data_IF_652822807520
#
_entry.id   IF_652822807520
#
_cell.length_a   1.000
_cell.length_b   1.000
_cell.length_c   1.000
_cell.angle_alpha   90.00
_cell.angle_beta   90.00
_cell.angle_gamma   90.00
#
_symmetry.space_group_name_H-M   'P 1'
#
loop_
_entity.id
_entity.type
_entity.pdbx_description
1 polymer ?
#
# COMPACT_ATOMS: atom_id res chain seq x y z
N UNK A 1 19.72 51.48 -38.88
CA UNK A 1 19.37 51.61 -37.49
C UNK A 1 18.58 49.37 -37.87
N UNK A 2 18.94 48.61 -37.50
CA UNK A 2 18.60 47.10 -37.83
C UNK A 2 18.43 46.27 -36.55
N UNK A 3 17.36 46.40 -36.48
CA UNK A 3 16.54 45.25 -35.53
C UNK A 3 17.07 43.79 -35.47
N UNK A 4 17.67 43.18 -34.18
CA UNK A 4 17.69 41.81 -34.69
C UNK A 4 16.32 41.13 -33.64
N UNK A 5 15.31 40.46 -33.91
CA UNK A 5 14.77 40.24 -33.24
C UNK A 5 15.86 38.52 -33.20
N UNK A 6 15.51 38.13 -31.47
CA UNK A 6 15.72 36.81 -30.86
C UNK A 6 14.43 36.05 -31.20
N UNK A 7 14.62 34.94 -31.69
CA UNK A 7 13.91 33.74 -31.22
C UNK A 7 13.94 33.44 -29.74
N UNK A 8 12.53 33.34 -29.24
CA UNK A 8 12.21 32.77 -27.92
C UNK A 8 12.47 31.38 -27.95
N UNK A 9 13.38 30.26 -27.37
CA UNK A 9 13.28 28.82 -27.42
C UNK A 9 11.95 28.20 -26.43
N UNK A 10 10.97 28.07 -26.75
CA UNK A 10 9.87 27.63 -26.10
C UNK A 10 10.40 26.37 -25.53
N UNK A 11 11.15 25.54 -24.51
CA UNK A 11 11.19 24.06 -23.77
C UNK A 11 9.81 23.50 -23.33
N UNK A 12 9.60 22.80 -24.10
CA UNK A 12 8.52 22.02 -23.60
C UNK A 12 9.10 20.95 -22.48
N UNK A 13 8.73 20.70 -21.40
CA UNK A 13 9.02 20.28 -19.90
C UNK A 13 7.84 19.07 -20.57
N UNK A 14 8.52 18.13 -21.09
CA UNK A 14 7.68 16.75 -21.13
C UNK A 14 7.49 16.09 -19.99
N UNK A 15 6.43 15.82 -19.16
CA UNK A 15 6.04 14.98 -18.34
C UNK A 15 6.51 14.01 -18.39
N UNK A 16 7.37 13.83 -17.09
CA UNK A 16 7.99 11.93 -16.81
C UNK A 16 6.85 11.60 -15.83
N UNK A 17 5.76 10.99 -16.45
CA UNK A 17 4.88 9.75 -15.98
C UNK A 17 5.09 8.44 -16.89
N UNK A 18 6.10 8.71 -17.42
CA UNK A 18 6.63 7.20 -18.29
C UNK A 18 6.96 6.19 -16.85
N UNK A 19 7.49 6.61 -16.09
CA UNK A 19 8.17 5.46 -15.26
C UNK A 19 7.92 5.10 -14.40
N UNK A 20 6.63 5.05 -13.84
CA UNK A 20 6.04 3.93 -12.64
C UNK A 20 4.83 2.73 -14.09
N UNK A 21 4.70 3.31 -15.02
CA UNK A 21 3.98 2.57 -15.46
C UNK A 21 4.37 1.23 -16.42
N UNK A 22 5.94 1.27 -16.48
CA UNK A 22 6.87 -0.07 -16.61
C UNK A 22 7.34 -0.61 -15.32
N UNK A 23 7.18 0.15 -14.45
CA UNK A 23 7.64 -0.78 -13.11
C UNK A 23 6.94 -2.21 -12.87
N UNK A 24 5.49 -2.11 -13.01
CA UNK A 24 4.19 -2.91 -12.42
C UNK A 24 4.22 -3.40 -13.79
N UNK A 25 4.78 -3.59 -14.70
CA UNK A 25 4.56 -4.76 -16.18
C UNK A 25 4.70 -6.12 -15.84
N UNK A 26 3.52 -7.02 -16.18
CA UNK A 26 3.72 -8.40 -16.05
C UNK A 26 4.84 -9.00 -16.36
N UNK A 27 5.82 -8.57 -17.22
CA UNK A 27 6.52 -9.19 -17.83
C UNK A 27 7.79 -9.08 -17.08
N UNK A 28 8.04 -7.93 -16.26
CA UNK A 28 8.69 -7.41 -14.74
C UNK A 28 8.72 -8.40 -14.21
N UNK A 29 7.77 -9.27 -13.94
CA UNK A 29 8.03 -10.65 -12.90
C UNK A 29 8.76 -11.73 -12.95
N UNK A 30 9.72 -12.38 -11.96
CA UNK A 30 10.08 -13.44 -12.24
C UNK A 30 9.43 -14.88 -12.16
N UNK A 31 9.85 -15.34 -13.32
CA UNK A 31 9.41 -16.91 -13.40
C UNK A 31 8.89 -17.56 -12.11
N UNK A 32 10.26 -17.45 -11.07
CA UNK A 32 9.22 -18.09 -10.06
C UNK A 32 8.56 -17.68 -9.32
N UNK A 33 8.03 -16.49 -8.99
CA UNK A 33 6.52 -16.04 -8.32
C UNK A 33 5.22 -16.54 -9.66
N UNK A 34 5.49 -16.43 -9.96
CA UNK A 34 4.61 -16.93 -11.41
C UNK A 34 4.21 -18.32 -11.55
N UNK A 35 4.88 -19.33 -11.01
CA UNK A 35 4.83 -20.66 -10.70
C UNK A 35 3.76 -21.20 -9.71
N UNK A 36 2.52 -21.50 -9.92
CA UNK A 36 1.67 -22.00 -9.24
C UNK A 36 0.64 -21.25 -8.60
N UNK A 37 0.89 -19.69 -8.97
CA UNK A 37 0.37 -18.44 -8.34
C UNK A 37 -0.69 -17.95 -9.55
N UNK A 38 -1.89 -17.41 -8.48
CA UNK A 38 -3.25 -16.80 -9.10
C UNK A 38 -2.98 -14.88 -8.96
N UNK A 39 -2.47 -15.07 -8.44
CA UNK A 39 -1.92 -13.43 -7.96
C UNK A 39 -0.38 -13.48 -7.35
N UNK A 40 0.36 -12.03 -7.13
CA UNK A 40 1.53 -11.74 -6.98
C UNK A 40 1.51 -10.56 -6.19
N UNK A 41 1.62 -10.72 -5.14
CA UNK A 41 1.79 -9.30 -3.94
C UNK A 41 3.35 -9.02 -4.60
N UNK A 42 3.26 -7.34 -4.95
CA UNK A 42 4.36 -6.96 -5.79
C UNK A 42 5.06 -5.80 -4.72
N UNK A 43 3.98 -5.37 -4.12
CA UNK A 43 4.59 -4.52 -2.96
C UNK A 43 3.75 -4.70 -1.67
N UNK A 44 4.06 -4.90 -0.79
CA UNK A 44 3.14 -4.82 0.79
C UNK A 44 3.57 -3.70 1.55
N UNK A 45 3.77 -2.49 1.82
CA UNK A 45 4.17 -1.43 2.38
C UNK A 45 3.73 -0.70 3.33
N UNK A 46 4.04 -0.60 5.01
CA UNK A 46 3.03 0.06 5.91
C UNK A 46 4.35 0.74 6.34
N UNK A 47 4.23 2.21 5.88
CA UNK A 47 4.70 3.29 7.08
C UNK A 47 3.93 3.87 8.33
N UNK A 48 4.10 3.28 9.39
CA UNK A 48 3.73 3.84 10.80
C UNK A 48 4.40 4.64 11.10
N UNK A 49 3.43 5.87 11.55
CA UNK A 49 4.73 6.68 11.93
C UNK A 49 3.60 7.19 13.73
N UNK A 50 4.16 6.35 14.64
CA UNK A 50 3.87 6.86 16.50
C UNK A 50 4.04 8.30 16.69
N UNK A 51 3.13 8.92 16.94
CA UNK A 51 3.83 10.33 17.50
C UNK A 51 3.32 10.24 19.45
N UNK A 52 2.38 9.47 19.75
CA UNK A 52 1.61 9.67 21.10
C UNK A 52 0.37 8.72 21.42
N UNK A 53 0.23 8.93 22.51
CA UNK A 53 -0.74 7.15 22.59
C UNK A 53 -2.37 8.12 22.03
N UNK A 54 -2.25 9.27 21.53
CA UNK A 54 -3.31 10.00 21.19
C UNK A 54 -3.42 10.40 19.91
N UNK A 55 -1.78 9.71 18.93
CA UNK A 55 -1.79 10.61 17.75
C UNK A 55 -1.13 9.25 16.93
N UNK A 56 -1.33 8.44 15.89
CA UNK A 56 -0.60 7.85 15.01
C UNK A 56 -1.55 8.14 13.69
N UNK A 57 -0.62 7.65 12.21
CA UNK A 57 -1.00 7.50 11.25
C UNK A 57 -0.42 7.17 10.36
N UNK A 58 -0.56 5.60 9.60
CA UNK A 58 -0.67 4.61 8.77
C UNK A 58 -0.40 4.83 7.44
N UNK A 59 0.56 4.54 6.64
CA UNK A 59 0.35 4.93 4.79
C UNK A 59 0.67 3.53 4.47
N UNK A 60 -0.13 3.28 3.51
CA UNK A 60 -0.21 2.00 3.01
C UNK A 60 -0.16 2.24 1.18
N UNK A 61 1.33 1.07 0.80
CA UNK A 61 1.35 1.06 -0.50
C UNK A 61 1.39 -0.39 -1.22
N UNK A 62 0.11 -0.96 -1.75
CA UNK A 62 -0.12 -2.47 -1.59
C UNK A 62 -0.20 -2.15 -3.64
N UNK A 63 0.33 -2.97 -3.50
CA UNK A 63 0.44 -3.92 -5.46
C UNK A 63 0.07 -5.16 -5.78
N UNK A 64 -0.64 -5.35 -5.91
CA UNK A 64 -0.85 -7.19 -6.59
C UNK A 64 -1.33 -6.96 -8.11
N UNK A 65 -0.32 -8.07 -8.58
CA UNK A 65 -0.54 -8.42 -9.98
C UNK A 65 -1.66 -9.87 -9.67
N UNK A 66 -2.55 -9.85 -10.64
CA UNK A 66 -3.41 -11.06 -11.08
C UNK A 66 -3.68 -11.38 -11.87
N UNK A 67 -2.34 -13.03 -12.26
CA UNK A 67 -2.51 -14.16 -13.42
C UNK A 67 -3.63 -13.84 -13.95
N UNK A 68 -4.59 -14.30 -13.64
CA UNK A 68 -6.06 -14.42 -13.97
C UNK A 68 -7.60 -14.69 -13.50
N UNK A 69 -8.33 -14.64 -13.66
CA UNK A 69 -9.60 -14.23 -12.74
C UNK A 69 -9.76 -15.37 -11.38
N UNK A 70 -8.96 -16.15 -11.26
CA UNK A 70 -9.11 -16.97 -10.28
C UNK A 70 -8.55 -15.67 -8.90
N UNK A 71 -7.50 -15.60 -9.64
CA UNK A 71 -6.85 -14.15 -8.62
C UNK A 71 -7.74 -12.95 -8.04
N UNK A 72 -8.88 -12.81 -8.60
CA UNK A 72 -9.26 -11.65 -8.73
C UNK A 72 -9.86 -11.16 -7.34
N UNK A 73 -10.01 -12.24 -5.92
CA UNK A 73 -10.39 -11.90 -5.13
C UNK A 73 -8.94 -11.50 -4.41
N UNK A 74 -7.84 -11.60 -4.53
CA UNK A 74 -7.00 -10.66 -3.94
C UNK A 74 -6.65 -9.60 -4.19
N UNK A 75 -7.18 -8.77 -5.28
CA UNK A 75 -7.38 -7.77 -4.99
C UNK A 75 -8.50 -6.77 -4.11
N UNK A 76 -9.50 -7.38 -3.39
CA UNK A 76 -10.18 -7.03 -2.11
C UNK A 76 -9.53 -6.09 -1.67
N UNK A 77 -9.99 -5.47 -1.13
CA UNK A 77 -9.46 -4.27 -0.21
C UNK A 77 -11.00 -4.04 1.10
N UNK A 78 -10.28 -4.34 2.55
CA UNK A 78 -10.97 -4.24 3.57
C UNK A 78 -10.07 -3.28 4.42
N UNK A 79 -10.69 -2.09 4.80
CA UNK A 79 -10.18 -0.80 5.84
C UNK A 79 -10.76 -0.46 7.00
N UNK A 80 -10.50 -1.20 8.13
CA UNK A 80 -11.52 -1.11 9.45
C UNK A 80 -11.38 0.27 10.04
N UNK A 81 -12.58 0.80 10.49
CA UNK A 81 -11.99 2.17 11.09
C UNK A 81 -12.87 2.12 12.33
N UNK A 82 -12.83 2.94 13.23
CA UNK A 82 -13.77 3.40 14.50
C UNK A 82 -13.63 4.09 14.92
N UNK A 83 -14.22 4.78 16.54
CA UNK A 83 -13.84 6.00 16.89
C UNK A 83 -12.37 6.29 17.07
N UNK A 84 -12.04 5.52 16.98
CA UNK A 84 -10.09 6.03 17.26
C UNK A 84 -9.23 5.90 16.07
N UNK A 85 -9.45 5.26 14.70
CA UNK A 85 -9.38 5.38 13.29
C UNK A 85 -10.38 6.04 12.65
N UNK A 86 -9.93 6.84 11.21
CA UNK A 86 -10.48 7.04 10.46
C UNK A 86 -9.55 6.99 8.77
N UNK A 87 -10.07 6.99 7.99
CA UNK A 87 -9.86 6.76 6.46
C UNK A 87 -9.39 7.91 5.86
N UNK A 88 -8.39 8.73 5.86
CA UNK A 88 -8.03 10.44 5.60
C UNK A 88 -7.45 10.25 4.25
N UNK A 89 -6.79 9.39 3.43
CA UNK A 89 -6.61 9.05 1.96
C UNK A 89 -7.32 7.73 1.45
N UNK A 90 -7.39 7.68 0.29
CA UNK A 90 -7.27 6.69 -0.45
C UNK A 90 -7.48 6.69 -2.03
N UNK A 91 -6.18 6.50 -2.86
CA UNK A 91 -6.48 6.11 -4.48
C UNK A 91 -5.99 4.87 -5.24
N UNK A 92 -6.67 4.33 -5.65
CA UNK A 92 -6.58 3.07 -6.76
C UNK A 92 -6.05 2.94 -7.97
N UNK A 93 -5.16 2.49 -8.61
CA UNK A 93 -4.69 2.25 -10.21
C UNK A 93 -4.93 0.96 -10.43
N UNK A 94 -6.14 0.28 -11.68
CA UNK A 94 -5.81 -0.64 -12.40
C UNK A 94 -4.97 -0.22 -13.84
N UNK A 95 -3.95 -1.63 -13.53
CA UNK A 95 -3.07 -1.46 -15.03
C UNK A 95 -3.16 -2.58 -15.43
N UNK A 96 -3.25 -2.24 -16.85
CA UNK A 96 -2.93 -3.71 -18.15
C UNK A 96 -2.08 -4.47 -17.58
N UNK A 97 -1.51 -5.75 -18.61
CA UNK A 97 -0.44 -6.42 -18.85
C UNK A 97 0.90 -5.55 -18.82
N UNK A 98 0.67 -4.67 -19.10
CA UNK A 98 2.50 -3.62 -19.97
C UNK A 98 2.39 -2.55 -18.46
N UNK A 99 1.63 -2.48 -17.81
CA UNK A 99 1.82 -1.73 -16.29
C UNK A 99 0.93 -0.01 -16.49
N UNK A 100 0.01 0.07 -18.11
CA UNK A 100 -0.48 1.18 -18.43
C UNK A 100 -1.88 1.31 -18.00
N UNK A 101 -1.57 2.27 -17.08
CA UNK A 101 -3.24 2.74 -15.62
C UNK A 101 -4.39 2.97 -17.10
N UNK A 102 -5.37 2.48 -17.18
CA UNK A 102 -6.49 1.76 -17.38
C UNK A 102 -7.44 2.39 -16.72
N UNK A 103 -7.81 2.61 -15.36
CA UNK A 103 -8.66 2.98 -14.57
C UNK A 103 -8.29 3.26 -13.15
N UNK A 104 -8.36 4.50 -12.68
CA UNK A 104 -8.46 5.63 -11.58
C UNK A 104 -9.80 5.25 -10.59
N UNK A 105 -9.35 5.60 -9.31
CA UNK A 105 -10.41 5.21 -8.31
C UNK A 105 -10.18 6.03 -7.67
N UNK A 106 -11.07 7.06 -6.20
CA UNK A 106 -10.72 7.20 -5.68
C UNK A 106 -11.58 7.08 -4.73
N UNK A 107 -11.62 7.58 -2.96
CA UNK A 107 -12.05 7.43 -1.84
C UNK A 107 -13.97 7.39 -2.09
N UNK A 108 -14.39 8.23 -2.92
CA UNK A 108 -15.31 8.11 -3.48
C UNK A 108 -16.17 6.43 -4.04
N UNK A 109 -15.22 5.89 -4.49
CA UNK A 109 -15.67 4.35 -5.33
C UNK A 109 -16.00 3.64 -4.00
N UNK A 110 -14.96 3.65 -2.52
CA UNK A 110 -15.50 2.57 -1.58
C UNK A 110 -16.91 2.46 -1.30
N UNK A 111 -17.14 1.43 -0.83
CA UNK A 111 -17.99 0.99 0.06
C UNK A 111 -18.00 1.38 1.35
N UNK A 112 -19.14 1.94 2.22
CA UNK A 112 -19.10 1.60 3.65
C UNK A 112 -20.26 0.67 4.35
N UNK A 113 -19.38 0.04 5.22
CA UNK A 113 -20.43 -0.84 6.29
C UNK A 113 -20.29 -0.46 7.44
N UNK A 114 -21.32 -0.05 8.09
CA UNK A 114 -21.06 -0.10 10.11
C UNK A 114 -20.78 -1.43 10.38
N UNK A 115 -20.83 -1.98 11.44
CA UNK A 115 -20.63 -3.28 11.74
C UNK A 115 -20.61 -3.26 13.39
N UNK A 116 -22.17 -3.22 13.90
CA UNK A 116 -22.50 -3.16 15.03
C UNK A 116 -22.60 -4.77 15.37
N UNK A 117 -21.85 -5.22 16.14
CA UNK A 117 -21.73 -6.43 17.06
C UNK A 117 -22.13 -5.87 18.27
N UNK A 118 -23.02 -5.88 18.86
CA UNK A 118 -23.72 -5.53 20.08
C UNK A 118 -22.55 -5.04 21.59
N UNK A 119 -21.46 -5.46 21.11
CA UNK A 119 -19.73 -4.85 22.05
C UNK A 119 -19.17 -3.83 21.56
N UNK A 120 -19.27 -3.25 20.05
CA UNK A 120 -18.61 -1.78 19.61
C UNK A 120 -19.90 -1.07 18.36
N UNK A 121 -20.55 -0.27 18.82
CA UNK A 121 -21.59 0.53 17.91
C UNK A 121 -20.94 1.27 16.92
N UNK A 122 -19.66 1.87 16.79
CA UNK A 122 -18.65 2.63 16.20
C UNK A 122 -18.08 2.07 15.24
N UNK A 123 -17.82 0.63 15.03
CA UNK A 123 -16.65 -0.23 14.06
C UNK A 123 -17.79 -0.23 12.96
N UNK A 124 -16.86 0.18 11.94
CA UNK A 124 -17.44 0.48 10.56
C UNK A 124 -15.81 -0.67 9.21
N UNK A 125 -16.15 -0.18 8.03
CA UNK A 125 -15.12 -0.64 7.16
C UNK A 125 -15.69 -0.05 5.86
N UNK A 126 -14.37 0.45 5.33
CA UNK A 126 -14.41 0.70 3.52
C UNK A 126 -13.61 -0.76 3.11
N UNK A 127 -14.60 -0.65 1.80
CA UNK A 127 -14.22 -1.73 1.38
C UNK A 127 -14.40 -1.72 -0.23
N UNK A 128 -13.59 -2.49 -1.41
CA UNK A 128 -13.72 -2.12 -2.52
C UNK A 128 -13.67 -3.53 -3.06
N UNK A 129 -14.71 -4.08 -4.04
CA UNK A 129 -14.05 -4.97 -5.16
C UNK A 129 -13.77 -4.53 -6.41
N UNK A 130 -12.25 -4.15 -6.74
CA UNK A 130 -12.23 -3.78 -7.61
C UNK A 130 -12.84 -4.30 -8.87
N UNK A 131 -13.03 -3.18 -10.24
CA UNK A 131 -14.14 -3.47 -10.95
C UNK A 131 -12.97 -3.84 -12.53
N UNK A 132 -12.48 -5.59 -12.42
CA UNK A 132 -11.71 -5.90 -12.83
C UNK A 132 -12.14 -6.57 -14.62
N UNK A 133 -11.41 -5.51 -15.48
CA UNK A 133 -12.08 -6.12 -17.30
C UNK A 133 -11.06 -7.05 -18.18
N UNK A 134 -9.87 -7.29 -17.67
CA UNK A 134 -8.84 -8.19 -18.14
C UNK A 134 -7.79 -8.22 -17.18
N UNK A 135 -7.12 -9.46 -17.90
CA UNK A 135 -5.78 -10.30 -16.57
C UNK A 135 -5.36 -10.82 -18.08
N UNK A 136 -3.95 -10.34 -17.44
CA UNK A 136 -3.21 -10.60 -16.52
C UNK A 136 -3.40 -8.90 -16.11
N UNK A 137 -3.86 -8.43 -14.91
CA UNK A 137 -3.53 -6.82 -14.60
C UNK A 137 -3.22 -6.97 -13.48
N UNK A 138 -2.81 -5.55 -12.69
CA UNK A 138 -2.00 -4.69 -11.74
C UNK A 138 -3.11 -3.93 -10.88
N UNK A 139 -3.38 -4.32 -9.63
CA UNK A 139 -4.15 -3.13 -8.67
C UNK A 139 -3.20 -2.47 -7.66
N UNK A 140 -2.87 -0.96 -8.00
CA UNK A 140 -2.29 -0.25 -6.80
C UNK A 140 -3.29 0.14 -5.80
N UNK A 141 -2.87 0.08 -4.50
CA UNK A 141 -3.77 0.82 -3.17
C UNK A 141 -2.96 1.68 -2.79
N UNK A 142 -2.88 2.75 -2.40
CA UNK A 142 -2.63 4.12 -1.48
C UNK A 142 -3.29 4.49 -0.44
N UNK A 143 -3.27 4.44 0.58
CA UNK A 143 -4.34 5.29 1.48
C UNK A 143 -3.42 5.30 2.82
N UNK A 144 -4.30 6.65 3.29
CA UNK A 144 -3.64 6.88 5.02
C UNK A 144 -5.21 6.99 6.01
N UNK A 145 -4.66 5.80 7.15
CA UNK A 145 -4.69 5.82 7.93
C UNK A 145 -4.79 6.87 8.93
N UNK A 146 -5.60 7.59 10.05
CA UNK A 146 -4.96 8.43 10.97
C UNK A 146 -6.15 7.73 12.51
N UNK A 147 -5.04 8.10 13.82
CA UNK A 147 -5.39 6.82 15.29
C UNK A 147 -5.05 8.35 15.86
N UNK A 148 -6.43 8.65 16.79
CA UNK A 148 -6.52 10.02 17.66
C UNK A 148 -7.31 9.24 19.05
N UNK A 149 -7.06 9.94 20.01
CA UNK A 149 -7.68 10.08 21.52
C UNK A 149 -7.87 8.64 22.02
N UNK A 150 -6.60 7.35 21.38
CA UNK A 150 -6.42 6.22 22.43
C UNK A 150 -5.35 5.27 21.99
N UNK A 151 -4.89 4.70 22.36
CA UNK A 151 -3.91 3.94 21.43
C UNK A 151 -4.56 2.11 21.68
N UNK A 152 -4.38 1.74 20.87
CA UNK A 152 -4.44 0.39 20.32
C UNK A 152 -3.35 -0.38 20.76
N UNK A 153 -3.81 -1.44 21.35
CA UNK A 153 -2.43 -2.15 22.41
C UNK A 153 -1.16 -2.93 21.19
N UNK A 154 -1.94 -3.52 19.84
CA UNK A 154 -1.44 -4.38 18.93
C UNK A 154 -1.22 -3.79 17.66
N UNK A 155 0.03 -3.17 17.02
CA UNK A 155 -0.12 -3.27 15.58
C UNK A 155 -0.01 -4.63 14.40
N UNK A 156 -0.82 -4.87 14.12
CA UNK A 156 -0.37 -6.24 12.99
C UNK A 156 0.27 -5.44 11.53
N UNK A 157 1.03 -6.77 11.33
CA UNK A 157 1.83 -6.10 9.68
C UNK A 157 1.51 -7.87 9.17
N UNK A 158 0.24 -8.11 8.65
CA UNK A 158 0.46 -9.28 7.66
C UNK A 158 0.08 -9.31 6.27
N UNK A 159 1.15 -9.37 5.68
CA UNK A 159 1.42 -9.33 3.84
C UNK A 159 0.48 -10.50 3.64
N UNK A 160 -0.38 -10.23 2.02
CA UNK A 160 -1.66 -11.36 1.68
C UNK A 160 -0.94 -12.45 1.35
N UNK A 161 -0.28 -12.59 1.00
CA UNK A 161 0.94 -13.55 1.08
C UNK A 161 0.95 -15.11 2.04
N UNK A 162 -0.02 -15.08 3.31
CA UNK A 162 -0.30 -16.17 3.38
C UNK A 162 -1.25 -16.91 2.66
N UNK A 163 -1.88 -16.56 1.82
CA UNK A 163 -3.25 -17.46 1.30
C UNK A 163 -2.52 -18.33 0.08
N UNK A 164 -3.00 -19.27 -0.25
CA UNK A 164 -2.95 -20.32 -1.32
C UNK A 164 -3.09 -19.70 -2.54
N UNK A 165 -1.45 -19.90 -3.45
CA UNK A 165 -1.84 -19.36 -4.73
C UNK A 165 -1.51 -18.10 -5.00
N UNK A 166 -0.96 -17.09 -4.13
CA UNK A 166 -0.43 -15.91 -4.11
C UNK A 166 0.99 -15.94 -3.70
N UNK A 167 1.67 -15.51 -4.47
CA UNK A 167 3.15 -15.61 -3.68
C UNK A 167 3.62 -13.71 -3.60
N UNK A 168 4.85 -13.53 -2.78
CA UNK A 168 5.06 -12.23 -2.53
C UNK A 168 6.63 -12.03 -3.03
N UNK A 169 6.45 -10.79 -3.62
CA UNK A 169 7.92 -10.42 -4.11
C UNK A 169 8.62 -9.28 -3.06
N UNK A 170 7.68 -8.20 -2.35
CA UNK A 170 8.47 -7.54 -1.77
C UNK A 170 7.46 -7.33 -0.44
N UNK A 171 7.80 -7.27 0.58
CA UNK A 171 6.85 -7.02 2.12
C UNK A 171 7.84 -5.76 3.10
N UNK A 172 7.58 -4.56 3.16
CA UNK A 172 8.13 -3.84 4.49
C UNK A 172 7.61 -3.21 5.34
N UNK A 173 7.67 -3.43 6.67
CA UNK A 173 7.16 -2.26 7.49
C UNK A 173 8.21 -1.26 8.02
N UNK A 174 7.63 -0.06 8.09
CA UNK A 174 8.23 1.01 8.81
C UNK A 174 7.66 1.54 10.26
N UNK A 175 8.15 1.38 10.91
CA UNK A 175 7.83 2.01 12.29
C UNK A 175 8.89 3.13 12.50
N UNK A 176 8.19 4.85 12.54
CA UNK A 176 8.34 5.62 13.24
C UNK A 176 7.95 6.18 14.42
N UNK A 177 8.76 6.41 15.79
CA UNK A 177 8.69 6.79 16.66
C UNK A 177 9.59 8.04 17.66
N UNK A 178 9.13 8.67 18.19
CA UNK A 178 9.51 9.81 19.36
C UNK A 178 11.34 8.72 19.85
N UNK A 179 12.13 9.03 19.93
CA UNK A 179 13.31 8.65 20.22
C UNK A 179 13.56 8.29 21.43
N UNK A 180 13.86 6.86 21.72
CA UNK A 180 13.80 6.21 23.17
C UNK A 180 12.28 5.85 23.62
N UNK A 181 11.49 5.67 22.73
CA UNK A 181 9.93 4.89 23.13
C UNK A 181 10.30 3.44 22.93
N UNK A 182 9.85 3.07 24.09
CA UNK A 182 10.26 1.66 24.61
C UNK A 182 8.81 0.36 23.73
N UNK A 183 8.45 -0.44 23.04
CA UNK A 183 7.57 -1.16 22.50
C UNK A 183 8.14 -2.57 22.44
N UNK A 184 7.41 -3.44 22.88
CA UNK A 184 7.64 -5.00 22.21
C UNK A 184 7.47 -5.41 20.52
N UNK A 185 8.28 -6.10 19.78
CA UNK A 185 8.02 -6.47 19.00
C UNK A 185 8.04 -8.21 18.73
N UNK A 186 7.25 -8.76 18.16
CA UNK A 186 7.24 -10.13 17.37
C UNK A 186 6.94 -10.64 15.92
N UNK A 187 7.92 -11.20 15.53
CA UNK A 187 7.53 -11.48 14.23
C UNK A 187 7.43 -12.92 13.82
N UNK A 188 6.65 -13.64 12.97
CA UNK A 188 5.96 -14.80 13.33
C UNK A 188 5.81 -15.00 11.58
N UNK A 189 5.89 -16.35 11.33
CA UNK A 189 6.76 -17.39 11.64
C UNK A 189 8.01 -17.57 11.59
N UNK A 190 8.87 -16.05 11.26
CA UNK A 190 10.08 -16.59 11.06
C UNK A 190 10.50 -15.47 11.34
N UNK A 191 11.35 -15.06 12.53
CA UNK A 191 12.31 -14.01 13.15
C UNK A 191 12.82 -12.89 12.39
N UNK A 192 12.37 -11.97 11.87
CA UNK A 192 13.22 -10.97 10.81
C UNK A 192 13.31 -9.63 11.74
N UNK A 193 14.68 -9.22 12.31
CA UNK A 193 15.08 -8.04 13.17
C UNK A 193 14.98 -6.85 11.91
N UNK A 194 14.42 -6.10 13.14
CA UNK A 194 14.64 -4.62 11.76
C UNK A 194 16.09 -4.12 11.72
N UNK A 195 16.02 -3.13 11.07
CA UNK A 195 17.08 -2.08 10.45
C UNK A 195 16.68 -1.07 11.22
N UNK A 196 17.83 -0.60 12.53
CA UNK A 196 17.45 1.08 13.66
C UNK A 196 17.85 1.72 12.58
N UNK A 197 17.44 3.25 13.07
CA UNK A 197 18.33 4.87 12.23
C UNK A 197 17.83 5.71 13.39
N UNK A 198 18.20 6.66 13.96
CA UNK A 198 17.40 7.79 14.37
C UNK A 198 17.97 8.95 13.87
N UNK A 199 16.85 9.87 13.45
CA UNK A 199 16.96 10.90 12.88
C UNK A 199 16.28 11.89 13.80
N UNK A 200 16.32 13.15 12.92
CA UNK A 200 15.62 14.01 14.14
C UNK A 200 14.68 14.34 15.22
N UNK A 201 15.09 13.34 16.32
CA UNK A 201 14.79 13.28 17.45
C UNK A 201 13.83 12.12 17.32
N UNK A 202 13.42 11.21 15.89
CA UNK A 202 13.17 9.68 15.86
C UNK A 202 13.36 8.31 16.03
N UNK A 203 13.32 7.52 16.25
CA UNK A 203 13.97 6.39 15.97
C UNK A 203 12.92 5.65 15.16
N UNK A 204 13.97 5.16 13.70
CA UNK A 204 13.23 4.34 12.83
C UNK A 204 13.38 2.99 12.57
N UNK A 205 12.77 2.31 12.65
CA UNK A 205 12.42 1.14 12.21
C UNK A 205 12.24 -0.10 11.15
N UNK A 206 13.09 -0.82 9.95
CA UNK A 206 12.57 -1.45 8.93
C UNK A 206 12.39 -2.53 9.32
N UNK A 207 11.42 -3.03 8.51
CA UNK A 207 11.45 -5.01 8.47
C UNK A 207 11.06 -4.81 6.97
N UNK A 208 12.39 -5.62 6.40
CA UNK A 208 11.95 -6.27 5.08
C UNK A 208 12.05 -7.77 5.23
N UNK A 209 10.54 -8.32 4.22
CA UNK A 209 10.34 -9.44 3.99
C UNK A 209 10.76 -10.16 2.65
N UNK A 210 11.22 -11.27 2.98
CA UNK A 210 12.00 -11.86 1.66
C UNK A 210 11.06 -12.06 0.84
N UNK A 211 11.20 -12.51 -0.32
CA UNK A 211 10.25 -12.82 -1.61
C UNK A 211 9.79 -14.45 -1.09
N UNK A 212 8.63 -14.90 -1.51
CA UNK A 212 8.31 -16.31 -1.25
C UNK A 212 7.04 -16.83 -2.16
#
# INVERSE_FOLDING_TARGET
>A
MRSRLLPCLLLTLGSTAAGTAQEYSVATLADSLRQNAQAVVRLYETDFQYNSPSSATARHDIVVTLLDRRGARHADLVCYVDMFSSLKSFSAEICDASGRVIRKLGKGDLNYTEYSQHLADDAAYYWLEPPLSVFPCTVRYRYETAHKNGMFGTLRFVPLSTDIGVALEKARFRLSTPAGYAFNCRCTPFPVEPVRHTDRGRDNYEWTFPSR
#
